data_IF_294672424635
#
_entry.id   IF_294672424635
#
_cell.length_a   1.000
_cell.length_b   1.000
_cell.length_c   1.000
_cell.angle_alpha   90.00
_cell.angle_beta   90.00
_cell.angle_gamma   90.00
#
_symmetry.space_group_name_H-M   'P 1'
#
loop_
_entity.id
_entity.type
_entity.pdbx_description
1 polymer ?
#
# COMPACT_ATOMS: atom_id res chain seq x y z
N UNK A 1 -4.20 -12.50 -11.33
CA UNK A 1 -5.13 -11.79 -12.57
C UNK A 1 -5.18 -10.45 -13.24
N UNK A 2 -5.23 -10.61 -14.49
CA UNK A 2 -4.69 -9.37 -14.70
C UNK A 2 -6.41 -9.17 -15.30
N UNK A 3 -6.70 -7.87 -15.10
CA UNK A 3 -8.04 -6.86 -15.51
C UNK A 3 -7.52 -6.17 -16.96
N UNK A 4 -8.52 -6.91 -17.74
CA UNK A 4 -8.42 -6.16 -18.98
C UNK A 4 -10.23 -5.41 -19.36
N UNK A 5 -10.30 -4.29 -18.88
CA UNK A 5 -11.49 -3.51 -19.64
C UNK A 5 -11.29 -2.11 -19.76
N UNK A 6 -12.66 -2.22 -20.77
CA UNK A 6 -12.50 -0.47 -21.57
C UNK A 6 -12.30 0.71 -20.26
N UNK A 7 -12.05 1.66 -20.61
CA UNK A 7 -11.59 2.51 -19.39
C UNK A 7 -12.76 3.13 -18.59
N UNK A 8 -13.97 3.55 -19.53
CA UNK A 8 -15.00 4.09 -19.01
C UNK A 8 -15.87 3.21 -18.54
N UNK A 9 -15.72 1.63 -18.24
CA UNK A 9 -16.16 0.87 -17.12
C UNK A 9 -15.07 0.35 -15.83
N UNK A 10 -13.59 0.75 -15.99
CA UNK A 10 -12.46 0.18 -15.08
C UNK A 10 -13.67 0.40 -13.74
N UNK A 11 -13.71 1.07 -13.48
CA UNK A 11 -14.17 1.92 -11.84
C UNK A 11 -15.26 0.47 -11.57
N UNK A 12 -16.15 0.38 -12.49
CA UNK A 12 -17.05 -0.68 -12.16
C UNK A 12 -16.45 -1.76 -11.80
N UNK A 13 -16.18 -2.10 -12.75
CA UNK A 13 -15.29 -3.47 -12.02
C UNK A 13 -14.08 -3.80 -11.17
N UNK A 14 -13.74 -2.66 -10.92
CA UNK A 14 -12.64 -2.72 -9.82
C UNK A 14 -13.55 -3.02 -8.64
N UNK A 15 -14.62 -2.03 -8.27
CA UNK A 15 -15.61 -2.19 -7.19
C UNK A 15 -16.33 -3.32 -7.47
N UNK A 16 -16.76 -4.61 -8.38
CA UNK A 16 -16.93 -6.07 -8.09
C UNK A 16 -15.97 -6.84 -8.02
N UNK A 17 -14.39 -6.42 -8.37
CA UNK A 17 -13.15 -7.11 -7.90
C UNK A 17 -13.17 -7.02 -6.32
N UNK A 18 -13.28 -5.84 -5.70
CA UNK A 18 -12.96 -5.49 -4.47
C UNK A 18 -14.38 -6.27 -3.60
N UNK A 19 -15.45 -6.10 -4.00
CA UNK A 19 -16.54 -7.11 -3.55
C UNK A 19 -16.37 -8.75 -3.40
N UNK A 20 -15.94 -8.88 -4.87
CA UNK A 20 -15.62 -10.30 -4.53
C UNK A 20 -13.95 -11.05 -3.29
N UNK A 21 -13.30 -10.24 -3.63
CA UNK A 21 -12.25 -10.65 -2.24
C UNK A 21 -12.62 -10.09 -0.84
N UNK A 22 -13.77 -9.08 -0.74
CA UNK A 22 -14.25 -8.82 0.85
C UNK A 22 -15.16 -9.87 1.17
N UNK A 23 -15.55 -10.57 0.22
CA UNK A 23 -16.34 -12.05 0.95
C UNK A 23 -15.89 -12.79 1.20
N UNK A 24 -16.33 -13.20 2.67
CA UNK A 24 -15.48 -14.33 3.53
C UNK A 24 -14.35 -13.58 4.48
N UNK A 25 -13.82 -12.36 4.22
CA UNK A 25 -12.99 -11.67 4.81
C UNK A 25 -13.52 -11.27 5.80
N UNK A 26 -12.89 -11.36 7.50
CA UNK A 26 -12.88 -10.79 8.83
C UNK A 26 -12.99 -9.31 8.65
N UNK A 27 -14.18 -8.40 8.90
CA UNK A 27 -14.07 -6.92 9.22
C UNK A 27 -12.91 -6.46 9.93
N UNK A 28 -12.81 -6.90 11.61
CA UNK A 28 -11.76 -7.12 12.16
C UNK A 28 -9.83 -6.60 11.57
N UNK A 29 -10.14 -7.83 10.47
CA UNK A 29 -8.53 -8.34 9.71
C UNK A 29 -8.87 -7.00 8.89
N UNK A 30 -10.08 -6.81 8.18
CA UNK A 30 -10.04 -5.88 6.79
C UNK A 30 -9.05 -4.52 7.55
N UNK A 31 -10.19 -3.93 8.24
CA UNK A 31 -9.89 -2.76 9.40
C UNK A 31 -8.28 -2.55 9.53
N UNK A 32 -7.32 -3.86 10.45
CA UNK A 32 -6.12 -4.10 10.59
C UNK A 32 -5.55 -3.67 9.51
N UNK A 33 -5.25 -4.31 8.06
CA UNK A 33 -4.66 -3.84 6.91
C UNK A 33 -4.75 -2.86 6.52
N UNK A 34 -6.03 -1.97 6.44
CA UNK A 34 -6.12 -0.87 6.16
C UNK A 34 -5.47 0.27 6.90
N UNK A 35 -5.25 -0.23 8.00
CA UNK A 35 -3.97 0.84 8.77
C UNK A 35 -2.83 0.44 8.68
N UNK A 36 -2.71 -0.66 8.41
CA UNK A 36 -1.17 -1.04 8.21
C UNK A 36 0.32 -0.13 8.11
N UNK A 37 -0.53 1.00 6.96
CA UNK A 37 0.73 1.85 6.27
C UNK A 37 -0.04 3.20 6.55
N UNK A 38 0.51 3.78 7.53
CA UNK A 38 0.37 5.10 7.95
C UNK A 38 1.16 6.08 6.99
N UNK A 39 0.12 6.90 5.63
CA UNK A 39 1.20 7.45 4.69
C UNK A 39 1.04 9.14 5.18
N UNK A 40 0.52 9.33 6.64
CA UNK A 40 0.88 10.71 6.98
C UNK A 40 1.60 10.60 8.14
N UNK A 41 2.68 9.08 8.62
CA UNK A 41 3.77 9.01 9.43
C UNK A 41 4.83 10.22 9.28
N UNK A 42 5.46 11.26 10.00
CA UNK A 42 6.36 11.52 10.14
C UNK A 42 7.96 11.12 9.58
N UNK A 43 7.85 10.02 10.01
CA UNK A 43 9.04 8.79 9.66
C UNK A 43 8.46 7.60 9.00
N UNK A 44 9.47 6.95 7.74
CA UNK A 44 9.32 5.97 7.28
C UNK A 44 10.38 5.05 7.31
N UNK A 45 10.24 3.79 7.49
CA UNK A 45 11.03 2.76 7.45
C UNK A 45 11.67 2.42 6.01
N UNK A 46 12.88 1.82 5.90
CA UNK A 46 13.93 1.48 4.67
C UNK A 46 13.46 0.11 4.22
N UNK A 47 12.34 -0.05 3.20
CA UNK A 47 11.66 -1.05 3.06
C UNK A 47 13.38 -2.26 2.81
N UNK A 48 14.40 -1.87 2.53
CA UNK A 48 15.38 -2.60 2.56
C UNK A 48 16.04 -3.32 3.78
N UNK A 49 16.52 -2.61 4.77
CA UNK A 49 16.92 -2.83 6.29
C UNK A 49 16.40 -2.32 6.99
N UNK A 50 15.30 -1.77 7.15
CA UNK A 50 13.91 -1.87 8.16
C UNK A 50 14.36 -0.50 9.20
N UNK A 51 15.63 0.34 8.77
CA UNK A 51 16.11 1.70 9.41
C UNK A 51 15.38 2.67 9.16
N UNK A 52 15.21 3.20 9.86
CA UNK A 52 14.31 4.80 10.19
C UNK A 52 14.72 5.99 8.98
N UNK A 53 14.17 6.00 7.68
CA UNK A 53 14.22 7.08 7.21
C UNK A 53 13.67 8.82 7.67
N UNK A 54 14.22 9.80 7.79
CA UNK A 54 13.70 11.07 7.94
C UNK A 54 13.07 11.55 7.27
N UNK A 55 11.82 12.56 7.11
CA UNK A 55 11.24 12.64 5.99
C UNK A 55 12.41 13.65 5.18
N UNK A 56 11.90 13.59 3.86
CA UNK A 56 12.51 14.42 2.56
C UNK A 56 13.80 13.75 2.47
N UNK A 57 14.59 12.51 2.76
CA UNK A 57 15.62 11.79 2.78
C UNK A 57 15.24 10.92 1.01
N UNK A 58 16.19 11.24 0.17
CA UNK A 58 16.44 10.32 -1.05
C UNK A 58 17.00 9.36 -0.78
N UNK A 59 17.80 8.91 0.23
CA UNK A 59 18.62 8.13 0.76
C UNK A 59 18.53 7.55 1.64
N UNK A 60 18.44 5.98 1.93
CA UNK A 60 18.79 5.52 3.75
C UNK A 60 19.85 5.63 4.04
N UNK A 61 20.01 6.29 5.04
CA UNK A 61 21.10 6.68 5.88
C UNK A 61 22.01 5.68 6.43
N UNK A 62 21.68 4.29 6.97
CA UNK A 62 22.16 2.98 7.25
C UNK A 62 22.54 2.20 5.77
N UNK A 63 21.88 1.65 4.91
CA UNK A 63 21.90 0.74 3.35
C UNK A 63 22.28 1.48 2.69
N UNK A 64 22.27 2.94 2.37
CA UNK A 64 22.13 3.88 1.08
C UNK A 64 21.25 3.60 -0.20
N UNK A 65 20.23 2.56 0.10
CA UNK A 65 19.34 2.56 -1.06
C UNK A 65 18.37 3.75 -1.23
N UNK A 66 18.25 4.15 -2.51
CA UNK A 66 18.15 5.06 -3.22
C UNK A 66 15.90 5.08 -3.01
N UNK A 67 15.35 5.87 -2.41
CA UNK A 67 13.78 5.79 -2.24
C UNK A 67 13.05 6.86 -3.08
N UNK A 68 13.91 7.91 -3.35
CA UNK A 68 13.48 9.04 -4.47
C UNK A 68 13.85 9.34 -6.07
#
# INVERSE_FOLDING_TARGET
>A
MWLAVASCDARACVEVLQRDWADGQDAEAVAAAAAAIDLDADEANCPACGGTIPSGSERCPECRLRIA
#
